data_IF_559023384754
#
_entry.id   IF_559023384754
#
_cell.length_a   1.000
_cell.length_b   1.000
_cell.length_c   1.000
_cell.angle_alpha   90.00
_cell.angle_beta   90.00
_cell.angle_gamma   90.00
#
_symmetry.space_group_name_H-M   'P 1'
#
loop_
_entity.id
_entity.type
_entity.pdbx_description
1 polymer ?
#
# COMPACT_ATOMS: atom_id res chain seq x y z
N UNK A 1 2.28 50.50 17.33
CA UNK A 1 1.11 50.57 17.33
C UNK A 1 0.60 50.40 18.33
N UNK A 2 -0.54 51.23 18.72
CA UNK A 2 -1.96 51.44 19.51
C UNK A 2 -2.47 50.41 19.61
N UNK A 3 -2.96 49.88 20.64
CA UNK A 3 -3.64 48.80 20.99
C UNK A 3 -4.76 49.88 21.12
N UNK A 4 -6.38 49.63 20.56
CA UNK A 4 -7.63 50.55 20.34
C UNK A 4 -7.90 50.31 21.92
N UNK A 5 -8.24 51.36 22.64
CA UNK A 5 -8.52 51.53 24.14
C UNK A 5 -10.11 50.95 24.24
N UNK A 6 -10.34 49.67 25.23
CA UNK A 6 -11.66 49.09 25.14
C UNK A 6 -12.80 49.88 25.30
N UNK A 7 -14.08 49.71 24.27
CA UNK A 7 -14.88 50.45 24.78
C UNK A 7 -15.86 49.87 25.71
N UNK A 8 -16.23 50.92 27.06
CA UNK A 8 -17.17 50.76 28.26
C UNK A 8 -18.29 50.83 28.24
N UNK A 9 -19.37 49.60 27.61
CA UNK A 9 -20.58 49.76 27.45
C UNK A 9 -21.55 49.12 28.88
N UNK A 10 -21.32 49.55 30.12
CA UNK A 10 -22.44 49.23 30.65
C UNK A 10 -21.93 47.61 31.04
N UNK A 11 -20.88 46.91 32.07
CA UNK A 11 -20.21 46.18 33.47
C UNK A 11 -20.24 44.62 32.16
N UNK A 12 -20.08 44.65 31.20
CA UNK A 12 -19.77 43.52 30.02
C UNK A 12 -18.72 43.86 29.11
N UNK A 13 -17.42 43.44 29.75
CA UNK A 13 -16.22 43.87 29.05
C UNK A 13 -16.43 43.26 27.45
N UNK A 14 -16.43 43.76 26.42
CA UNK A 14 -16.16 43.44 24.90
C UNK A 14 -15.84 41.97 25.09
N UNK A 15 -16.12 40.67 24.58
CA UNK A 15 -15.68 39.66 24.81
C UNK A 15 -14.08 39.73 23.84
N UNK A 16 -12.55 39.26 24.85
CA UNK A 16 -11.62 39.57 23.81
C UNK A 16 -11.41 39.42 22.81
N UNK A 17 -11.00 39.96 21.39
CA UNK A 17 -11.06 39.15 20.26
C UNK A 17 -10.38 38.32 20.32
N UNK A 18 -11.15 37.40 19.60
CA UNK A 18 -10.25 36.07 19.02
C UNK A 18 -9.03 36.14 18.42
N UNK A 19 -8.17 35.31 19.14
CA UNK A 19 -6.55 35.47 19.11
C UNK A 19 -6.51 34.25 18.26
N UNK A 20 -5.54 35.01 17.73
CA UNK A 20 -5.09 33.59 16.37
C UNK A 20 -5.51 32.79 16.19
N UNK A 21 -4.99 32.19 17.57
CA UNK A 21 -4.69 30.80 17.76
C UNK A 21 -5.92 30.10 17.99
N UNK A 22 -6.82 30.69 18.59
CA UNK A 22 -8.39 30.65 19.16
C UNK A 22 -9.12 30.11 17.67
N UNK A 23 -8.96 31.23 16.61
CA UNK A 23 -9.31 30.64 15.46
C UNK A 23 -8.77 29.70 14.19
N UNK A 24 -7.36 29.20 14.89
CA UNK A 24 -6.61 28.19 13.48
C UNK A 24 -6.49 26.85 14.30
N UNK A 25 -6.48 27.11 15.66
CA UNK A 25 -6.24 26.08 16.68
C UNK A 25 -6.79 24.44 15.65
N UNK A 26 -7.24 24.68 14.92
CA UNK A 26 -7.78 22.89 14.37
C UNK A 26 -6.85 22.66 13.32
N UNK A 27 -6.82 23.75 12.59
CA UNK A 27 -6.07 23.57 11.49
C UNK A 27 -4.28 23.26 12.14
N UNK A 28 -3.82 23.28 13.21
CA UNK A 28 -2.55 23.33 13.61
C UNK A 28 -2.96 22.21 13.87
N UNK A 29 -3.97 21.62 15.15
CA UNK A 29 -4.28 19.69 15.26
C UNK A 29 -4.56 18.76 13.95
N UNK A 30 -4.97 19.15 13.07
CA UNK A 30 -4.75 18.57 11.94
C UNK A 30 -3.90 18.57 11.44
N UNK A 31 -2.93 19.91 11.04
CA UNK A 31 -1.76 19.55 10.46
C UNK A 31 -0.56 18.46 11.51
N UNK A 32 -0.75 18.98 12.69
CA UNK A 32 0.32 17.87 13.74
C UNK A 32 -0.13 16.66 13.49
N UNK A 33 -1.78 15.98 13.57
CA UNK A 33 -2.26 14.94 13.76
C UNK A 33 -1.51 14.23 12.05
N UNK A 34 -2.33 15.09 11.02
CA UNK A 34 -1.33 14.75 9.72
C UNK A 34 0.54 14.11 9.55
N UNK A 35 1.28 15.49 10.00
CA UNK A 35 2.50 14.95 10.34
C UNK A 35 2.68 13.63 11.06
N UNK A 36 2.53 13.98 12.00
CA UNK A 36 2.80 12.35 13.09
C UNK A 36 2.19 10.68 12.76
N UNK A 37 1.03 11.01 12.29
CA UNK A 37 0.18 9.84 11.35
C UNK A 37 1.05 9.34 10.00
N UNK A 38 1.61 10.06 9.50
CA UNK A 38 2.70 9.90 8.39
C UNK A 38 4.22 9.91 8.57
N UNK A 39 4.37 10.06 9.73
CA UNK A 39 6.28 9.96 10.17
C UNK A 39 5.26 8.36 10.88
N UNK A 40 4.50 7.99 11.28
CA UNK A 40 4.37 6.73 12.19
C UNK A 40 3.99 5.59 10.75
N UNK A 41 3.28 6.07 9.89
CA UNK A 41 3.19 5.40 8.89
C UNK A 41 4.42 4.93 8.11
N UNK A 42 5.39 6.15 8.13
CA UNK A 42 6.75 5.56 7.13
C UNK A 42 7.55 5.04 7.91
N UNK A 43 7.27 4.74 9.42
CA UNK A 43 8.56 4.03 10.54
C UNK A 43 8.06 2.18 10.17
N UNK A 44 7.16 2.30 9.47
CA UNK A 44 7.07 0.53 9.23
C UNK A 44 7.49 0.35 7.84
N UNK A 45 8.16 -1.25 8.49
CA UNK A 45 8.93 -1.97 6.76
C UNK A 45 7.89 -1.92 5.99
N UNK A 46 8.16 -1.06 4.88
CA UNK A 46 6.75 -1.38 4.41
C UNK A 46 6.05 -2.14 3.96
N UNK A 47 5.02 -2.60 3.76
CA UNK A 47 4.11 -3.17 3.65
C UNK A 47 4.15 -4.18 2.91
N UNK A 48 5.15 -5.58 2.93
CA UNK A 48 4.88 -6.69 1.44
C UNK A 48 3.60 -6.96 1.35
N UNK A 49 3.32 -6.21 0.17
CA UNK A 49 1.92 -6.93 -0.35
C UNK A 49 1.59 -8.01 0.01
N UNK A 50 0.46 -8.78 0.24
CA UNK A 50 0.28 -9.72 1.01
C UNK A 50 0.57 -10.91 -0.47
N UNK A 51 1.23 -11.97 -0.52
CA UNK A 51 1.85 -12.49 -2.08
C UNK A 51 0.17 -13.32 -2.06
N UNK A 52 -0.20 -12.73 -3.08
CA UNK A 52 -1.27 -13.64 -3.92
C UNK A 52 -0.77 -14.84 -3.94
N UNK A 53 -1.68 -15.76 -3.80
CA UNK A 53 -1.38 -17.26 -4.23
C UNK A 53 -1.28 -16.93 -5.66
N UNK A 54 -0.35 -16.79 -7.04
CA UNK A 54 -1.17 -17.13 -8.04
C UNK A 54 -1.38 -18.39 -8.51
N UNK A 55 -2.48 -18.90 -8.91
CA UNK A 55 -2.70 -19.97 -9.67
C UNK A 55 -1.07 -20.66 -10.13
N UNK A 56 -0.98 -21.64 -9.63
CA UNK A 56 0.43 -22.75 -10.59
C UNK A 56 -0.12 -23.23 -11.68
N UNK A 57 0.71 -22.19 -13.01
CA UNK A 57 0.14 -22.95 -14.01
C UNK A 57 0.74 -24.04 -14.49
N UNK A 58 -0.15 -25.47 -14.41
CA UNK A 58 0.59 -26.33 -15.11
C UNK A 58 0.86 -26.78 -16.01
N UNK A 59 2.30 -26.36 -16.36
CA UNK A 59 2.92 -26.58 -17.80
C UNK A 59 2.68 -28.41 -18.19
N UNK A 60 1.75 -28.43 -19.50
CA UNK A 60 1.72 -29.69 -20.25
C UNK A 60 2.73 -30.56 -20.24
N UNK A 61 2.68 -31.41 -19.45
CA UNK A 61 3.42 -32.22 -20.02
C UNK A 61 4.25 -32.43 -21.27
N UNK A 62 5.60 -32.21 -21.42
CA UNK A 62 6.67 -32.78 -22.48
C UNK A 62 6.40 -33.84 -23.23
N UNK A 63 5.42 -34.33 -24.11
CA UNK A 63 5.48 -35.48 -24.70
C UNK A 63 6.66 -36.29 -24.31
N UNK A 64 7.04 -37.29 -24.31
CA UNK A 64 7.85 -38.14 -24.55
C UNK A 64 8.21 -38.92 -25.79
N UNK A 65 9.14 -38.56 -26.40
CA UNK A 65 8.89 -39.25 -27.66
C UNK A 65 9.24 -40.91 -27.38
N UNK A 66 8.08 -41.52 -27.36
CA UNK A 66 8.29 -42.84 -27.30
C UNK A 66 9.45 -43.67 -28.46
N UNK A 67 10.40 -44.52 -27.71
CA UNK A 67 11.28 -45.39 -28.61
C UNK A 67 10.60 -45.78 -29.82
N UNK A 68 10.71 -45.83 -30.94
CA UNK A 68 10.51 -46.35 -31.66
C UNK A 68 11.44 -47.45 -31.75
N UNK A 69 10.82 -49.11 -31.17
CA UNK A 69 11.56 -50.14 -31.49
C UNK A 69 11.76 -50.65 -32.89
N UNK A 70 12.50 -50.68 -33.23
CA UNK A 70 12.78 -50.92 -34.64
C UNK A 70 12.75 -52.59 -34.36
N UNK A 71 11.52 -52.81 -35.66
CA UNK A 71 11.19 -54.54 -35.46
C UNK A 71 12.37 -54.81 -36.36
N UNK A 72 13.26 -55.93 -35.76
CA UNK A 72 13.89 -56.71 -36.44
C UNK A 72 12.81 -57.88 -37.35
N UNK A 73 13.51 -57.50 -38.30
CA UNK A 73 13.14 -58.46 -40.00
C UNK A 73 13.48 -59.58 -39.64
N UNK A 74 12.75 -60.67 -39.15
CA UNK A 74 13.03 -62.33 -39.72
C UNK A 74 12.58 -62.44 -41.11
N UNK A 75 13.87 -62.20 -41.55
CA UNK A 75 14.27 -63.17 -42.83
C UNK A 75 13.99 -64.62 -42.76
N UNK A 76 12.90 -65.29 -42.88
CA UNK A 76 12.59 -66.62 -42.85
C UNK A 76 12.69 -66.71 -44.24
N UNK A 77 14.15 -66.87 -44.50
CA UNK A 77 14.61 -68.03 -45.66
C UNK A 77 15.72 -68.33 -45.34
N UNK A 78 16.08 -70.16 -45.26
CA UNK A 78 16.89 -70.74 -45.77
C UNK A 78 17.98 -71.10 -45.05
N UNK A 79 17.80 -71.79 -43.88
CA UNK A 79 18.97 -73.03 -44.11
C UNK A 79 18.48 -74.36 -43.39
N UNK A 80 18.69 -75.40 -44.45
CA UNK A 80 18.11 -77.30 -44.09
C UNK A 80 16.85 -77.54 -43.54
#
# INVERSE_FOLDING_TARGET
MAKPAPKIIGVLSEPAPPTWWRAHRHQVLLAAGLLVGFYLGTQGPGGQAPVSPRPGHTTPGTPTPTPHTPRPQQTVDLFT
#
